data_IF_452259138786
#
_entry.id   IF_452259138786
#
_cell.length_a   1.000
_cell.length_b   1.000
_cell.length_c   1.000
_cell.angle_alpha   90.00
_cell.angle_beta   90.00
_cell.angle_gamma   90.00
#
_symmetry.space_group_name_H-M   'P 1'
#
loop_
_entity.id
_entity.type
_entity.pdbx_description
1 polymer ?
#
# COMPACT_ATOMS: atom_id res chain seq x y z
N UNK A 1 -3.15 21.92 -13.59
CA UNK A 1 -3.01 21.52 -12.83
C UNK A 1 -1.56 20.21 -13.16
N UNK A 2 -0.48 20.79 -13.16
CA UNK A 2 0.65 19.57 -13.10
C UNK A 2 -0.19 18.08 -12.62
N UNK A 3 0.36 17.43 -13.55
CA UNK A 3 -0.10 15.76 -12.95
C UNK A 3 0.64 15.13 -12.22
N UNK A 4 0.37 14.58 -11.14
CA UNK A 4 1.07 13.77 -10.14
C UNK A 4 1.42 12.64 -11.01
N UNK A 5 2.27 12.14 -11.15
CA UNK A 5 2.70 10.44 -11.83
C UNK A 5 1.80 9.55 -10.87
N UNK A 6 1.93 8.41 -11.61
CA UNK A 6 1.29 7.22 -10.94
C UNK A 6 1.76 7.11 -9.83
N UNK A 7 1.11 6.64 -8.94
CA UNK A 7 1.45 6.22 -7.71
C UNK A 7 0.96 4.79 -7.21
N UNK A 8 2.27 3.85 -7.63
CA UNK A 8 2.38 1.79 -7.35
C UNK A 8 1.95 2.15 -6.16
N UNK A 9 1.19 0.50 -5.77
CA UNK A 9 0.61 0.69 -4.71
C UNK A 9 0.56 -1.26 -4.88
N UNK A 10 1.56 -1.87 -4.18
CA UNK A 10 2.32 -3.15 -4.11
C UNK A 10 1.46 -4.09 -2.84
N UNK A 11 0.19 -4.29 -3.25
CA UNK A 11 -0.59 -5.27 -1.74
C UNK A 11 -1.82 -4.34 -1.43
N UNK A 12 -3.23 -5.06 -2.21
CA UNK A 12 -4.25 -4.66 -1.31
C UNK A 12 -4.52 -4.84 -0.23
N UNK A 13 -3.69 -5.39 1.02
CA UNK A 13 -3.84 -5.67 1.84
C UNK A 13 -4.46 -4.79 3.00
N UNK A 14 -4.53 -5.03 4.28
CA UNK A 14 -4.63 -3.78 5.67
C UNK A 14 -3.69 -2.41 5.22
N UNK A 15 -2.88 -2.08 4.99
CA UNK A 15 -2.01 -1.37 4.78
C UNK A 15 -2.23 -0.58 3.33
N UNK A 16 -2.18 -1.61 2.33
CA UNK A 16 -2.34 -1.21 0.95
C UNK A 16 -3.98 -0.19 0.54
N UNK A 17 -4.65 -1.55 1.16
CA UNK A 17 -6.35 -0.60 0.91
C UNK A 17 -6.61 0.65 1.40
N UNK A 18 -5.91 1.10 2.59
CA UNK A 18 -6.23 2.08 3.50
C UNK A 18 -5.16 3.36 2.92
N UNK A 19 -4.24 2.66 2.73
CA UNK A 19 -3.54 3.69 1.85
C UNK A 19 -3.96 4.37 0.67
N UNK A 20 -4.60 3.45 -0.57
CA UNK A 20 -5.31 3.79 -1.39
C UNK A 20 -6.37 4.95 -1.14
N UNK A 21 -7.44 4.43 0.13
CA UNK A 21 -8.86 4.99 0.29
C UNK A 21 -7.83 6.45 0.90
N UNK A 22 -6.78 6.75 1.62
CA UNK A 22 -6.65 8.05 1.95
C UNK A 22 -5.69 8.97 0.98
N UNK A 23 -5.20 8.24 -0.39
CA UNK A 23 -4.84 8.72 -1.26
C UNK A 23 -5.79 9.22 -2.20
N UNK A 24 -7.05 8.48 -2.64
CA UNK A 24 -8.35 9.06 -2.94
C UNK A 24 -9.28 10.07 -2.25
N UNK A 25 -8.96 10.03 -1.17
CA UNK A 25 -9.76 11.41 -0.32
C UNK A 25 -8.49 12.48 -0.60
N UNK A 26 -7.53 12.50 -0.45
CA UNK A 26 -6.57 13.25 -0.64
C UNK A 26 -6.81 13.77 -1.90
N UNK A 27 -7.18 13.56 -2.95
CA UNK A 27 -7.42 13.65 -4.69
C UNK A 27 -6.61 13.15 -5.27
N UNK A 28 -5.29 12.47 -4.77
CA UNK A 28 -4.38 12.03 -5.85
C UNK A 28 -4.82 11.29 -6.89
N UNK A 29 -4.81 11.85 -8.51
CA UNK A 29 -5.70 11.26 -9.39
C UNK A 29 -4.84 10.06 -10.01
N UNK A 30 -3.61 9.73 -10.22
CA UNK A 30 -3.69 8.79 -10.34
C UNK A 30 -2.66 7.54 -9.71
N UNK A 31 -3.51 6.03 -9.55
CA UNK A 31 -3.01 4.98 -8.89
C UNK A 31 -2.89 3.62 -9.21
N UNK A 32 -2.47 3.02 -9.48
CA UNK A 32 -1.70 1.40 -9.53
C UNK A 32 -1.66 0.84 -8.56
N UNK A 33 -2.47 -0.10 -8.52
CA UNK A 33 -2.71 -1.32 -7.51
C UNK A 33 -2.47 -2.66 -8.14
N UNK A 34 -1.17 -3.48 -7.12
CA UNK A 34 -1.19 -4.53 -7.50
C UNK A 34 -1.37 -5.79 -6.66
N UNK A 35 -2.26 -6.74 -6.68
CA UNK A 35 -2.42 -7.58 -5.67
C UNK A 35 -3.44 -9.53 -6.14
N UNK A 36 -3.22 -10.78 -5.99
CA UNK A 36 -3.43 -11.36 -6.64
C UNK A 36 -5.11 -12.04 -5.85
N UNK A 37 -4.74 -11.55 -4.57
CA UNK A 37 -6.03 -12.37 -3.40
C UNK A 37 -7.56 -11.72 -3.87
N UNK A 38 -8.28 -12.62 -3.05
CA UNK A 38 -9.69 -12.28 -2.90
C UNK A 38 -10.09 -11.61 -1.44
N UNK A 39 -11.00 -10.92 -1.33
CA UNK A 39 -11.48 -10.52 -0.14
C UNK A 39 -12.03 -11.43 0.62
N UNK A 40 -11.59 -11.78 2.27
CA UNK A 40 -12.16 -12.73 2.91
C UNK A 40 -12.89 -12.09 4.44
N UNK A 41 -13.55 -12.79 4.76
CA UNK A 41 -14.10 -12.72 5.75
C UNK A 41 -13.41 -12.11 7.31
N UNK A 42 -12.65 -13.13 7.51
CA UNK A 42 -11.45 -12.90 8.59
C UNK A 42 -10.92 -11.53 8.37
N UNK A 43 -10.42 -10.51 7.50
CA UNK A 43 -9.89 -9.49 6.95
C UNK A 43 -10.47 -8.22 6.72
N UNK A 44 -11.81 -8.37 7.02
CA UNK A 44 -12.85 -7.37 6.31
C UNK A 44 -12.68 -6.10 8.21
N UNK A 45 -12.39 -6.85 9.29
CA UNK A 45 -11.82 -6.42 10.59
C UNK A 45 -10.79 -4.77 9.84
N UNK A 46 -9.82 -4.89 8.43
CA UNK A 46 -9.19 -3.96 8.87
C UNK A 46 -8.60 -3.98 7.67
N UNK A 47 -9.34 -4.01 6.02
CA UNK A 47 -9.36 -3.91 4.89
C UNK A 47 -10.48 -3.19 4.88
N UNK A 48 -9.71 -2.44 3.29
CA UNK A 48 -11.35 -1.35 2.85
C UNK A 48 -12.06 -2.09 1.81
N UNK A 49 -12.82 -2.98 2.75
CA UNK A 49 -13.86 -4.01 1.65
C UNK A 49 -15.10 -3.93 2.56
N UNK A 50 -16.49 -4.31 2.09
CA UNK A 50 -17.24 -4.63 2.39
C UNK A 50 -18.04 -6.35 2.37
N UNK A 51 -19.37 -6.25 3.64
CA UNK A 51 -18.93 -8.51 3.44
C UNK A 51 -20.11 -9.17 1.97
N UNK A 52 -20.31 -7.71 1.28
CA UNK A 52 -20.77 -7.97 -0.28
C UNK A 52 -19.80 -8.38 -1.40
N UNK A 53 -18.63 -7.87 -0.96
CA UNK A 53 -17.64 -8.31 -1.82
C UNK A 53 -16.60 -9.53 -1.62
N UNK A 54 -16.42 -10.24 -0.27
CA UNK A 54 -16.13 -11.69 -0.01
C UNK A 54 -16.37 -12.13 -0.99
N UNK A 55 -15.03 -13.06 -1.44
CA UNK A 55 -14.72 -13.94 -2.69
C UNK A 55 -14.47 -13.63 -3.83
N UNK A 56 -14.42 -11.96 -3.93
CA UNK A 56 -14.14 -11.00 -5.28
C UNK A 56 -12.54 -10.53 -5.50
N UNK A 57 -12.11 -10.76 -6.50
CA UNK A 57 -10.82 -10.06 -6.25
C UNK A 57 -10.33 -8.64 -5.77
N UNK A 58 -9.53 -8.74 -4.98
CA UNK A 58 -8.92 -7.34 -3.70
C UNK A 58 -9.15 -5.84 -4.59
N UNK A 59 -8.52 -5.94 -5.79
CA UNK A 59 -7.91 -5.02 -6.41
C UNK A 59 -9.51 -4.37 -7.41
N UNK A 60 -10.30 -5.18 -7.64
CA UNK A 60 -11.40 -4.93 -8.32
C UNK A 60 -12.22 -4.28 -7.76
N UNK A 61 -12.53 -5.03 -6.04
CA UNK A 61 -13.18 -4.34 -4.97
C UNK A 61 -12.64 -2.96 -4.55
N UNK A 62 -11.52 -3.28 -4.35
CA UNK A 62 -10.89 -1.59 -3.92
C UNK A 62 -10.96 -0.61 -4.88
N UNK A 63 -10.88 -0.94 -6.33
CA UNK A 63 -11.13 0.12 -7.46
C UNK A 63 -12.81 0.60 -7.11
N UNK A 64 -13.81 -0.87 -7.22
CA UNK A 64 -14.93 -0.10 -6.83
C UNK A 64 -14.99 0.89 -5.72
N UNK A 65 -14.64 0.80 -4.52
CA UNK A 65 -14.91 1.17 -3.55
C UNK A 65 -13.93 2.86 -3.39
N UNK A 66 -13.06 2.92 -4.10
CA UNK A 66 -12.55 4.05 -4.54
C UNK A 66 -13.03 4.66 -5.71
N UNK A 67 -13.39 4.53 -5.85
CA UNK A 67 -14.64 5.08 -6.87
C UNK A 67 -15.90 5.84 -6.70
N UNK A 68 -16.08 5.18 -5.46
CA UNK A 68 -17.31 5.87 -4.91
C UNK A 68 -16.84 7.00 -4.08
N UNK A 69 -15.25 7.42 -3.64
CA UNK A 69 -14.55 8.06 -2.93
C UNK A 69 -14.49 9.57 -4.06
N UNK A 70 -13.42 9.30 -5.20
CA UNK A 70 -13.02 9.80 -5.88
C UNK A 70 -13.41 9.47 -7.34
N UNK A 71 -14.32 9.99 -7.94
CA UNK A 71 -15.53 9.11 -9.32
C UNK A 71 -14.21 9.27 -10.46
N UNK A 72 -13.57 10.58 -10.32
CA UNK A 72 -12.42 11.16 -11.44
C UNK A 72 -11.33 9.88 -11.50
N UNK A 73 -10.71 9.86 -10.25
CA UNK A 73 -9.30 9.05 -10.44
C UNK A 73 -9.21 8.01 -10.92
N UNK A 74 -7.86 8.07 -11.55
CA UNK A 74 -7.61 6.96 -12.56
C UNK A 74 -7.02 5.79 -11.93
N UNK A 75 -7.54 4.37 -11.76
CA UNK A 75 -7.29 3.14 -10.95
C UNK A 75 -6.73 2.62 -11.98
N UNK A 76 -5.40 2.02 -12.43
CA UNK A 76 -5.20 1.11 -13.02
C UNK A 76 -5.07 -0.15 -11.86
N UNK A 77 -5.85 -1.79 -12.45
CA UNK A 77 -5.35 -2.65 -11.15
C UNK A 77 -4.62 -3.92 -12.03
N UNK A 78 -3.99 -4.52 -11.33
CA UNK A 78 -3.16 -5.76 -11.78
C UNK A 78 -3.81 -6.73 -10.65
N UNK A 79 -4.79 -7.57 -11.58
CA UNK A 79 -4.28 -8.79 -10.42
C UNK A 79 -3.73 -9.96 -11.27
N UNK A 80 -2.61 -9.57 -10.35
CA UNK A 80 -1.25 -10.27 -10.55
C UNK A 80 -0.63 -10.87 -9.44
N UNK A 81 0.45 -12.30 -9.62
CA UNK A 81 0.49 -12.58 -8.02
C UNK A 81 2.21 -12.50 -8.46
N UNK A 82 3.14 -11.18 -7.85
CA UNK A 82 3.72 -10.73 -8.45
C UNK A 82 5.14 -11.98 -7.96
N UNK A 83 6.38 -12.19 -8.58
CA UNK A 83 7.37 -13.13 -9.15
C UNK A 83 8.13 -11.95 -8.93
N UNK A 84 9.29 -12.35 -8.85
CA UNK A 84 10.68 -11.98 -9.55
C UNK A 84 10.72 -11.69 -10.94
N UNK A 85 11.21 -10.13 -11.33
CA UNK A 85 11.18 -9.49 -12.41
C UNK A 85 9.87 -8.98 -12.76
N UNK A 86 8.70 -8.96 -11.89
CA UNK A 86 7.23 -8.23 -12.36
C UNK A 86 7.44 -6.91 -11.87
N UNK A 87 7.95 -6.82 -11.01
CA UNK A 87 8.47 -5.53 -10.13
C UNK A 87 8.29 -4.54 -11.25
N UNK A 88 8.64 -4.14 -11.66
CA UNK A 88 9.69 -3.44 -12.52
C UNK A 88 8.37 -2.94 -14.11
N UNK A 89 8.32 -4.37 -14.42
CA UNK A 89 7.24 -4.10 -15.34
C UNK A 89 6.09 -3.39 -14.88
N UNK A 90 5.49 -4.01 -13.56
CA UNK A 90 4.34 -3.40 -13.58
C UNK A 90 4.94 -1.92 -12.52
N UNK A 91 5.73 -1.50 -12.14
CA UNK A 91 5.95 0.00 -11.12
C UNK A 91 6.86 0.58 -11.85
N UNK A 92 7.81 0.37 -13.16
CA UNK A 92 9.12 0.97 -13.18
C UNK A 92 8.59 2.57 -14.06
N UNK A 93 7.55 2.85 -14.36
CA UNK A 93 7.42 3.95 -14.73
C UNK A 93 6.30 4.67 -13.70
N UNK A 94 6.12 4.37 -12.19
CA UNK A 94 5.80 4.87 -11.22
C UNK A 94 6.57 6.04 -10.54
N UNK A 95 5.93 6.98 -10.49
CA UNK A 95 6.82 7.66 -9.61
C UNK A 95 7.14 7.73 -8.12
N UNK A 96 6.84 6.75 -7.25
CA UNK A 96 7.20 5.79 -6.34
C UNK A 96 6.18 5.03 -6.24
N UNK A 97 6.74 4.21 -5.18
CA UNK A 97 6.24 2.99 -4.77
C UNK A 97 5.48 2.23 -3.30
N UNK A 98 4.12 1.61 -2.83
CA UNK A 98 4.12 1.37 -1.99
C UNK A 98 4.05 0.31 -1.62
N UNK A 99 4.80 0.04 -0.59
CA UNK A 99 4.95 -1.43 -0.50
C UNK A 99 3.96 -2.12 1.11
N UNK A 100 2.93 -2.95 0.54
CA UNK A 100 1.68 -3.33 1.44
C UNK A 100 2.06 -4.63 1.49
N UNK A 101 2.99 -5.74 1.18
CA UNK A 101 2.32 -7.55 1.27
C UNK A 101 2.70 -7.59 2.51
N UNK A 102 2.28 -8.67 2.55
CA UNK A 102 1.91 -9.82 4.26
C UNK A 102 3.22 -10.76 4.09
N UNK A 103 3.65 -10.76 3.42
CA UNK A 103 4.80 -12.05 2.96
C UNK A 103 6.22 -11.27 2.86
N UNK A 104 7.23 -11.79 3.72
CA UNK A 104 8.53 -11.33 3.75
C UNK A 104 9.15 -11.49 2.53
N UNK A 105 8.95 -12.71 1.83
CA UNK A 105 10.06 -13.14 0.59
C UNK A 105 9.24 -11.77 -0.55
N UNK A 106 7.99 -11.94 -0.89
CA UNK A 106 7.64 -10.96 -1.49
C UNK A 106 8.00 -9.64 -1.27
N UNK A 107 8.05 -9.15 0.01
CA UNK A 107 8.58 -7.27 0.23
C UNK A 107 10.04 -7.77 0.16
N UNK A 108 10.62 -8.44 0.48
CA UNK A 108 12.19 -8.39 -0.03
C UNK A 108 12.44 -8.09 -1.95
N UNK A 109 11.98 -9.00 -2.87
CA UNK A 109 12.05 -9.07 -3.87
C UNK A 109 11.46 -7.69 -4.64
N UNK A 110 10.52 -7.14 -4.25
CA UNK A 110 9.73 -5.84 -4.62
C UNK A 110 10.93 -4.62 -3.82
N UNK A 111 11.28 -4.49 -2.89
CA UNK A 111 11.93 -3.45 -2.19
C UNK A 111 13.39 -3.58 -3.35
N UNK A 112 14.19 -5.26 -3.20
CA UNK A 112 15.17 -5.30 -3.97
C UNK A 112 15.28 -4.09 -5.57
N UNK A 113 14.43 -4.71 -6.17
CA UNK A 113 13.99 -4.16 -7.48
C UNK A 113 13.84 -2.79 -7.40
N UNK A 114 12.63 -2.22 -7.36
CA UNK A 114 12.02 -1.11 -7.31
C UNK A 114 13.30 0.07 -6.74
N UNK A 115 14.27 -0.87 -5.24
CA UNK A 115 15.18 0.34 -4.95
C UNK A 115 16.34 0.32 -5.83
N UNK A 116 16.57 -0.86 -6.84
CA UNK A 116 17.68 -0.72 -7.73
C UNK A 116 17.39 0.30 -8.98
N UNK A 117 16.00 -0.03 -9.46
CA UNK A 117 15.63 1.17 -9.90
C UNK A 117 15.77 2.73 -9.82
N UNK A 118 15.96 2.95 -8.74
CA UNK A 118 15.53 4.54 -8.24
C UNK A 118 14.76 5.00 -7.68
N UNK A 119 13.66 4.28 -7.61
CA UNK A 119 12.28 4.81 -7.25
C UNK A 119 12.14 4.45 -6.23
N UNK A 120 11.31 5.74 -5.33
CA UNK A 120 10.88 6.17 -4.08
C UNK A 120 10.20 5.15 -3.11
N UNK A 121 10.50 4.60 -2.34
CA UNK A 121 9.70 3.35 -1.43
C UNK A 121 9.03 3.92 -0.42
N UNK A 122 7.32 3.51 0.25
CA UNK A 122 6.96 3.62 1.17
C UNK A 122 6.74 1.98 1.40
N UNK A 123 7.14 1.59 2.98
CA UNK A 123 7.35 0.20 3.44
C UNK A 123 6.15 0.43 4.58
N UNK A 124 6.00 -0.71 5.50
CA UNK A 124 5.44 -1.02 6.65
C UNK A 124 6.40 -1.76 7.03
N UNK A 125 6.65 -1.76 8.31
CA UNK A 125 7.10 -3.01 9.41
C UNK A 125 7.22 -2.78 11.29
N UNK A 126 6.56 -3.94 11.27
CA UNK A 126 6.05 -3.92 12.58
C UNK A 126 4.76 -3.40 12.74
N UNK A 127 3.38 -4.25 12.45
CA UNK A 127 2.38 -3.77 11.92
C UNK A 127 1.31 -4.19 13.28
N UNK A 128 1.98 -5.70 14.25
CA UNK A 128 1.06 -6.47 14.40
C UNK A 128 0.88 -6.04 16.17
N UNK A 129 0.00 -6.77 16.79
CA UNK A 129 0.19 -6.56 18.28
C UNK A 129 -1.12 -5.23 18.12
N UNK A 130 -1.20 -4.67 19.70
CA UNK A 130 -1.86 -3.34 20.15
C UNK A 130 -1.30 -2.18 20.16
N UNK A 131 0.10 -2.51 20.54
CA UNK A 131 0.77 -1.27 21.33
C UNK A 131 1.05 -0.27 19.91
N UNK A 132 0.63 0.92 20.01
CA UNK A 132 1.12 2.01 19.29
C UNK A 132 2.42 3.15 19.53
N UNK A 133 2.29 2.90 20.32
CA UNK A 133 3.49 3.89 21.35
C UNK A 133 4.84 3.75 20.49
N UNK A 134 5.06 2.73 19.87
CA UNK A 134 6.55 2.82 19.61
C UNK A 134 6.74 2.84 17.66
N UNK A 135 5.23 3.17 17.42
CA UNK A 135 5.33 3.37 15.79
C UNK A 135 6.13 4.81 15.34
N UNK A 136 6.61 4.50 14.31
CA UNK A 136 7.67 5.67 13.97
C UNK A 136 7.87 5.55 12.89
N UNK A 137 8.59 6.96 11.91
CA UNK A 137 9.62 6.71 10.79
C UNK A 137 11.07 6.45 10.62
N UNK A 138 11.33 5.56 9.35
CA UNK A 138 12.93 5.47 9.82
C UNK A 138 12.90 5.82 8.12
N UNK A 139 13.93 6.16 7.62
CA UNK A 139 14.34 6.59 6.20
C UNK A 139 15.73 6.04 6.12
N UNK A 140 15.92 5.13 4.88
CA UNK A 140 17.25 4.47 4.58
C UNK A 140 17.51 4.62 2.99
N UNK A 141 18.28 5.82 2.60
CA UNK A 141 18.22 6.33 1.22
C UNK A 141 16.77 6.84 0.80
N UNK A 142 16.08 6.14 -0.19
CA UNK A 142 14.73 6.94 -0.68
C UNK A 142 13.65 6.14 -0.31
N UNK A 143 14.86 4.84 0.71
CA UNK A 143 12.51 4.21 1.26
C UNK A 143 13.06 4.73 2.43
N UNK A 144 11.44 4.88 3.16
CA UNK A 144 10.73 5.25 3.94
C UNK A 144 9.91 4.10 4.30
N UNK A 145 10.64 4.14 5.82
CA UNK A 145 9.54 3.01 6.56
C UNK A 145 8.87 3.28 7.61
N UNK A 146 7.99 2.66 7.95
CA UNK A 146 6.74 3.15 8.66
C UNK A 146 6.32 2.08 9.35
N UNK A 147 5.98 2.21 10.89
CA UNK A 147 5.63 1.20 11.78
C UNK A 147 6.51 1.17 13.24
N UNK A 148 6.54 -0.13 14.01
CA UNK A 148 6.91 0.08 15.23
C UNK A 148 8.62 -0.85 15.44
N UNK A 149 8.96 -1.72 13.86
CA UNK A 149 10.19 -2.17 13.84
C UNK A 149 10.54 -3.48 14.95
N UNK A 150 9.42 -4.59 15.79
CA UNK A 150 9.99 -4.88 17.25
C UNK A 150 8.64 -5.83 16.61
N UNK A 151 7.52 -6.14 15.77
CA UNK A 151 6.50 -7.12 15.76
C UNK A 151 6.68 -7.48 14.43
N UNK A 152 6.02 -9.23 14.55
CA UNK A 152 6.05 -9.70 13.04
C UNK A 152 4.55 -10.06 13.56
N UNK A 153 3.49 -10.34 12.65
CA UNK A 153 2.58 -11.13 12.26
C UNK A 153 2.54 -12.28 13.38
N UNK A 154 3.43 -12.86 13.59
CA UNK A 154 3.24 -14.21 14.98
C UNK A 154 3.26 -14.03 16.17
N UNK A 155 3.84 -12.23 16.36
CA UNK A 155 3.57 -11.77 17.84
C UNK A 155 2.03 -11.33 17.84
N UNK A 156 1.26 -11.11 17.62
CA UNK A 156 -0.23 -10.54 17.37
C UNK A 156 -1.00 -10.23 16.50
N UNK A 157 -2.19 -10.36 16.81
CA UNK A 157 -3.35 -10.46 16.07
C UNK A 157 -3.22 -8.78 15.53
N UNK A 158 -3.46 -8.33 13.84
CA UNK A 158 -3.46 -6.83 13.22
C UNK A 158 -4.52 -6.22 13.77
N UNK A 159 -4.44 -5.65 14.47
CA UNK A 159 -5.26 -4.73 15.40
C UNK A 159 -5.34 -3.69 15.01
N UNK A 160 -6.75 -3.22 13.99
CA UNK A 160 -7.28 -2.19 13.42
C UNK A 160 -6.60 -0.93 13.25
N UNK A 161 -7.01 -0.13 14.61
CA UNK A 161 -6.36 1.16 14.32
C UNK A 161 -5.04 1.09 14.32
N UNK A 162 -4.12 0.14 14.60
CA UNK A 162 -2.66 0.18 14.34
C UNK A 162 -2.25 -0.01 12.96
N UNK A 163 -3.20 -1.03 12.44
CA UNK A 163 -2.89 -1.06 10.90
C UNK A 163 -3.38 0.21 9.77
N UNK A 164 -4.58 1.29 10.34
CA UNK A 164 -4.87 2.32 10.05
C UNK A 164 -3.63 3.23 10.86
N UNK A 165 -3.34 3.63 11.36
CA UNK A 165 -2.40 4.66 11.56
C UNK A 165 -1.24 4.57 11.05
N UNK A 166 -0.96 3.24 10.74
CA UNK A 166 0.49 3.06 10.00
C UNK A 166 0.09 3.67 8.64
N UNK A 167 -0.73 3.30 7.88
CA UNK A 167 -1.39 3.28 6.48
C UNK A 167 -1.86 5.17 6.49
N UNK A 168 -1.95 5.43 7.41
CA UNK A 168 -2.24 7.33 6.96
C UNK A 168 -1.32 7.70 7.04
N UNK A 169 -0.39 7.00 8.34
CA UNK A 169 1.38 8.29 8.59
C UNK A 169 2.25 7.23 7.14
N UNK A 170 2.27 6.45 6.57
CA UNK A 170 2.58 6.03 4.78
C UNK A 170 1.86 7.02 4.17
N UNK A 171 0.74 7.36 4.05
CA UNK A 171 0.18 7.61 2.86
C UNK A 171 0.34 9.44 3.35
N UNK A 172 0.23 10.05 4.47
CA UNK A 172 1.21 11.47 4.60
C UNK A 172 2.44 11.57 3.94
N UNK A 173 3.31 10.73 3.80
CA UNK A 173 4.58 10.84 3.45
C UNK A 173 4.45 10.18 1.47
N UNK A 174 3.60 9.45 1.58
CA UNK A 174 3.78 9.38 -0.18
C UNK A 174 3.19 11.05 -0.97
N UNK A 175 2.19 11.82 0.20
CA UNK A 175 1.74 13.23 -0.16
C UNK A 175 2.66 14.16 -0.41
N UNK A 176 3.53 13.89 0.33
CA UNK A 176 4.61 14.72 0.74
C UNK A 176 5.62 14.44 -0.52
N UNK A 177 6.01 13.68 -0.96
CA UNK A 177 7.08 12.99 -2.04
C UNK A 177 6.33 13.05 -3.27
N UNK A 178 5.22 13.02 -3.31
CA UNK A 178 4.15 13.42 -3.95
C UNK A 178 4.71 14.95 -5.11
N UNK A 179 4.49 15.73 -4.00
CA UNK A 179 5.16 17.11 -3.88
C UNK A 179 5.90 17.59 -4.21
N UNK A 180 7.25 16.89 -3.04
CA UNK A 180 8.83 17.30 -3.65
C UNK A 180 9.47 17.11 -5.04
N UNK A 181 9.46 15.93 -5.41
CA UNK A 181 10.16 14.95 -6.98
C UNK A 181 9.56 16.31 -7.92
N UNK A 182 9.94 17.12 -8.35
CA UNK A 182 9.82 18.44 -9.24
C UNK A 182 10.63 18.37 -10.16
#
# INVERSE_FOLDING_TARGET
MKTIGTIGIAGAGGIGSNVARYLAQAGVPHIRVADFDRVESSNLNRQFYGVSQVGRPKVKCLKDNLKQIAPEMQIEVVHHRLAAGDSLDIFGDCRLVVEGFDNAAAKKILVEEISAAGIPLVCASGIAGRDMSGVSIRRIADCHIVGDFTTDIEDGALFPPKVGMIAAMMAGIVLDLAEKIK
#
